data_IF_214726641660
#
_entry.id   IF_214726641660
#
_cell.length_a   1.000
_cell.length_b   1.000
_cell.length_c   1.000
_cell.angle_alpha   90.00
_cell.angle_beta   90.00
_cell.angle_gamma   90.00
#
_symmetry.space_group_name_H-M   'P 1'
#
loop_
_entity.id
_entity.type
_entity.pdbx_description
1 polymer ?
#
# COMPACT_ATOMS: atom_id res chain seq x y z
N UNK A 1 0.26 -13.72 18.78
CA UNK A 1 -0.04 -13.04 17.99
C UNK A 1 0.40 -11.84 18.01
N UNK A 2 0.85 -10.83 18.57
CA UNK A 2 1.69 -9.82 18.92
C UNK A 2 3.01 -10.08 18.58
N UNK A 3 3.53 -10.60 19.21
CA UNK A 3 4.92 -10.93 18.67
C UNK A 3 5.41 -10.88 16.86
N UNK A 4 4.75 -12.46 16.08
CA UNK A 4 4.67 -12.16 14.98
C UNK A 4 3.91 -11.15 14.14
N UNK A 5 2.95 -10.58 14.58
CA UNK A 5 2.28 -9.20 14.27
C UNK A 5 3.45 -7.88 13.93
N UNK A 6 4.33 -7.66 14.55
CA UNK A 6 5.16 -7.06 15.12
C UNK A 6 5.97 -7.25 13.86
N UNK A 7 7.01 -8.71 13.71
CA UNK A 7 7.81 -9.06 12.65
C UNK A 7 7.16 -9.11 11.33
N UNK A 8 6.03 -9.10 11.06
CA UNK A 8 5.25 -8.85 9.42
C UNK A 8 4.78 -7.29 9.72
N UNK A 9 4.60 -6.15 10.68
CA UNK A 9 4.20 -5.22 10.37
C UNK A 9 5.67 -4.37 10.20
N UNK A 10 6.47 -4.64 10.89
CA UNK A 10 7.94 -4.39 10.15
C UNK A 10 7.77 -4.09 8.31
N UNK A 11 7.62 -4.97 7.84
CA UNK A 11 7.67 -5.83 6.86
C UNK A 11 6.65 -4.91 5.60
N UNK A 12 5.30 -4.64 6.06
CA UNK A 12 4.44 -4.74 5.51
C UNK A 12 4.21 -2.35 5.94
N UNK A 13 5.41 -1.85 5.83
CA UNK A 13 5.93 -0.95 6.70
C UNK A 13 4.51 -0.51 7.70
N UNK A 14 4.13 -0.64 8.28
CA UNK A 14 2.74 0.18 9.49
C UNK A 14 3.50 0.92 10.48
N UNK A 15 2.92 2.23 10.43
CA UNK A 15 3.31 2.81 11.85
C UNK A 15 3.63 2.01 13.39
N UNK A 16 4.32 2.52 13.64
CA UNK A 16 5.39 3.71 14.09
C UNK A 16 7.05 3.23 12.85
N UNK A 17 6.64 1.59 12.21
CA UNK A 17 7.68 1.04 11.97
C UNK A 17 8.27 1.24 10.32
N UNK A 18 7.64 2.12 9.95
CA UNK A 18 7.41 2.31 8.54
C UNK A 18 8.87 3.00 7.73
N UNK A 19 9.52 3.69 8.48
CA UNK A 19 10.95 4.80 8.56
C UNK A 19 11.78 3.88 7.31
N UNK A 20 11.94 3.04 7.65
CA UNK A 20 13.27 2.38 7.26
C UNK A 20 12.70 2.06 5.57
N UNK A 21 11.56 2.41 5.22
CA UNK A 21 11.30 1.98 3.72
C UNK A 21 11.20 2.95 2.89
N UNK A 22 11.21 4.40 2.91
CA UNK A 22 12.02 5.40 1.84
C UNK A 22 13.15 5.52 2.34
N UNK A 23 14.20 5.35 3.40
CA UNK A 23 15.21 5.08 3.05
C UNK A 23 16.02 4.30 2.42
N UNK A 24 15.18 3.03 2.15
CA UNK A 24 15.86 1.95 1.60
C UNK A 24 15.42 1.86 0.26
N UNK A 25 14.46 2.79 -0.10
CA UNK A 25 14.20 2.77 -1.53
C UNK A 25 15.29 4.32 -2.31
N UNK A 26 15.46 4.88 -1.24
CA UNK A 26 16.50 5.81 -1.78
C UNK A 26 17.71 5.76 -2.07
N UNK A 27 18.49 4.71 -1.55
CA UNK A 27 19.63 4.14 -1.34
C UNK A 27 19.75 2.90 -2.43
N UNK A 28 18.92 2.22 -2.60
CA UNK A 28 18.73 0.76 -3.45
C UNK A 28 18.75 1.29 -4.68
N UNK A 29 19.23 0.64 -5.57
CA UNK A 29 19.19 0.39 -7.21
C UNK A 29 18.15 0.40 -7.68
N UNK A 30 17.31 0.89 -8.50
CA UNK A 30 16.28 1.08 -9.44
C UNK A 30 15.45 -0.65 -9.36
N UNK A 31 16.48 -1.57 -9.96
CA UNK A 31 15.78 -3.01 -9.83
C UNK A 31 15.47 -3.56 -8.50
N UNK A 32 16.64 -3.09 -7.61
CA UNK A 32 16.01 -3.78 -6.19
C UNK A 32 14.62 -2.98 -5.49
N UNK A 33 14.56 -1.97 -5.88
CA UNK A 33 13.41 -0.63 -5.55
C UNK A 33 11.75 -1.55 -5.97
N UNK A 34 12.31 -1.79 -7.07
CA UNK A 34 11.50 -2.52 -7.91
C UNK A 34 10.62 -3.67 -7.16
N UNK A 35 11.64 -4.82 -6.94
CA UNK A 35 11.11 -5.87 -6.25
C UNK A 35 10.89 -5.46 -4.89
N UNK A 36 11.34 -4.61 -4.06
CA UNK A 36 11.26 -4.34 -2.83
C UNK A 36 9.67 -4.24 -2.65
N UNK A 37 9.00 -2.83 -3.62
CA UNK A 37 7.78 -2.30 -4.02
C UNK A 37 6.99 -3.45 -4.58
N UNK A 38 7.30 -3.65 -4.97
CA UNK A 38 6.57 -5.55 -6.07
C UNK A 38 6.30 -6.71 -5.29
N UNK A 39 7.10 -7.23 -4.66
CA UNK A 39 7.11 -8.53 -3.99
C UNK A 39 7.19 -8.31 -2.33
N UNK A 40 8.31 -7.44 -1.85
CA UNK A 40 8.86 -7.98 -0.46
C UNK A 40 8.22 -7.20 0.45
N UNK A 41 7.34 -6.25 0.17
CA UNK A 41 6.37 -5.54 1.24
C UNK A 41 5.19 -6.56 1.14
N UNK A 42 4.73 -7.73 0.14
CA UNK A 42 3.39 -8.03 0.01
C UNK A 42 3.96 -9.36 1.55
N UNK A 43 5.04 -9.85 0.89
CA UNK A 43 5.31 -11.09 1.99
C UNK A 43 4.45 -11.06 3.68
N UNK A 44 5.08 -9.12 3.96
CA UNK A 44 4.44 -9.13 4.86
C UNK A 44 2.65 -9.37 5.40
N UNK A 45 2.19 -8.77 4.43
CA UNK A 45 0.78 -8.98 4.18
C UNK A 45 0.26 -10.92 4.17
N UNK A 46 0.71 -11.09 3.49
CA UNK A 46 0.76 -12.64 3.08
C UNK A 46 0.89 -13.56 4.39
N UNK A 47 1.86 -13.16 4.93
CA UNK A 47 2.48 -13.71 6.25
C UNK A 47 1.51 -13.59 7.13
N UNK A 48 0.89 -12.43 7.38
CA UNK A 48 -0.27 -11.98 8.53
C UNK A 48 -1.78 -13.07 8.13
N UNK A 49 -2.03 -12.50 6.81
CA UNK A 49 -3.19 -13.36 6.49
C UNK A 49 -3.36 -15.25 6.28
N UNK A 50 -1.84 -16.06 6.07
CA UNK A 50 -1.59 -17.40 5.92
C UNK A 50 -0.86 -17.53 7.38
N UNK A 51 -0.47 -16.73 8.05
CA UNK A 51 0.08 -17.46 9.15
C UNK A 51 -0.81 -17.10 10.14
N UNK A 52 -0.67 -15.46 10.82
CA UNK A 52 -1.64 -14.91 11.75
C UNK A 52 -3.08 -15.30 12.12
N UNK A 53 -3.38 -15.40 10.91
CA UNK A 53 -5.35 -15.54 10.83
C UNK A 53 -5.42 -17.36 10.97
N UNK A 54 -5.33 -17.95 10.50
CA UNK A 54 -5.32 -19.17 10.56
C UNK A 54 -4.64 -20.41 11.93
N UNK A 55 -3.76 -19.54 12.32
CA UNK A 55 -3.62 -19.94 13.62
C UNK A 55 -3.81 -19.83 14.99
N UNK A 56 -3.82 -18.19 15.11
CA UNK A 56 -4.26 -17.67 16.17
C UNK A 56 -5.48 -16.76 16.00
N UNK A 57 -6.96 -17.65 15.62
CA UNK A 57 -7.84 -16.64 14.82
C UNK A 57 -8.73 -15.57 16.48
N UNK A 58 -8.53 -16.11 17.04
CA UNK A 58 -9.47 -15.46 18.34
C UNK A 58 -8.72 -14.29 18.46
N UNK A 59 -7.31 -14.05 18.21
CA UNK A 59 -6.55 -13.00 19.10
C UNK A 59 -6.83 -11.88 17.73
N UNK A 60 -7.28 -12.77 16.50
CA UNK A 60 -7.30 -11.83 15.02
C UNK A 60 -8.63 -11.32 15.59
N UNK A 61 -9.49 -11.39 15.80
CA UNK A 61 -10.85 -10.82 16.45
C UNK A 61 -10.72 -10.27 17.18
N UNK A 62 -9.80 -9.98 18.78
CA UNK A 62 -9.48 -8.71 19.64
C UNK A 62 -8.87 -7.45 18.91
N UNK A 63 -7.91 -8.17 18.22
CA UNK A 63 -7.23 -7.22 17.70
C UNK A 63 -7.72 -6.63 16.63
N UNK A 64 -8.47 -6.77 15.67
CA UNK A 64 -8.61 -6.01 14.49
C UNK A 64 -9.58 -4.89 14.78
N UNK A 65 -9.41 -4.06 15.73
CA UNK A 65 -9.85 -3.35 15.62
C UNK A 65 -8.44 -1.71 15.90
N UNK A 66 -7.60 -2.41 16.38
CA UNK A 66 -6.05 -1.84 16.68
C UNK A 66 -5.61 -2.12 15.18
N UNK A 67 -5.84 -3.23 14.56
CA UNK A 67 -5.57 -3.01 12.93
C UNK A 67 -5.96 -1.77 12.02
N UNK A 68 -7.39 -2.25 12.75
CA UNK A 68 -8.18 -0.99 11.27
C UNK A 68 -7.52 0.43 11.76
N UNK A 69 -7.14 0.47 13.11
CA UNK A 69 -6.67 1.61 13.20
C UNK A 69 -5.42 2.48 12.68
N UNK A 70 -4.29 1.12 12.81
CA UNK A 70 -3.47 1.29 12.38
C UNK A 70 -2.88 1.35 10.51
N UNK A 71 -4.07 0.79 10.23
CA UNK A 71 -4.51 1.14 8.40
C UNK A 71 -5.28 2.54 8.49
N UNK A 72 -5.59 3.12 9.09
CA UNK A 72 -6.16 4.41 9.02
C UNK A 72 -4.81 5.40 9.00
N UNK A 73 -4.35 4.92 9.99
CA UNK A 73 -2.92 6.22 10.14
C UNK A 73 -2.33 6.28 8.91
N UNK A 74 -1.80 4.66 8.81
CA UNK A 74 -0.95 4.01 7.38
C UNK A 74 -1.48 5.25 6.14
N UNK A 75 -3.08 5.39 6.27
CA UNK A 75 -3.43 6.37 4.84
C UNK A 75 -2.95 7.25 4.97
N UNK A 76 -3.46 7.95 6.13
CA UNK A 76 -3.28 9.20 6.69
C UNK A 76 -2.28 9.95 6.41
N UNK A 77 -1.24 9.57 7.41
CA UNK A 77 0.24 9.55 7.45
C UNK A 77 0.75 9.27 5.84
N UNK A 78 1.09 8.65 5.56
CA UNK A 78 1.41 7.59 4.53
C UNK A 78 1.37 8.81 3.00
N UNK A 79 -0.26 9.37 2.97
CA UNK A 79 -0.36 10.41 2.30
C UNK A 79 -0.07 11.40 2.47
N UNK A 80 0.36 12.22 3.48
CA UNK A 80 0.66 13.55 3.92
C UNK A 80 2.44 13.22 3.74
N UNK A 81 2.81 12.56 3.58
CA UNK A 81 4.42 12.04 3.99
C UNK A 81 4.90 12.38 2.26
N UNK A 82 3.83 11.43 1.60
CA UNK A 82 3.97 11.78 0.20
C UNK A 82 3.78 13.00 -0.10
N UNK A 83 2.79 13.56 -0.02
CA UNK A 83 2.46 15.32 -0.55
C UNK A 83 3.69 15.81 0.06
N UNK A 84 4.57 15.48 0.86
CA UNK A 84 5.64 16.52 1.70
C UNK A 84 6.87 16.00 0.81
N UNK A 85 7.09 15.32 -0.35
CA UNK A 85 8.53 14.65 -0.93
C UNK A 85 8.30 15.27 -1.92
N UNK A 86 9.95 16.01 -2.08
CA UNK A 86 10.44 16.44 -3.39
C UNK A 86 11.09 15.87 -4.11
N UNK A 87 11.39 14.82 -3.36
CA UNK A 87 12.29 13.43 -4.38
C UNK A 87 11.32 12.22 -4.54
N UNK A 88 10.90 11.75 -6.01
CA UNK A 88 10.24 11.25 -6.60
C UNK A 88 10.61 9.67 -6.21
N UNK A 89 11.22 9.06 -6.13
CA UNK A 89 11.68 7.63 -5.25
C UNK A 89 10.86 7.94 -3.60
N UNK A 90 10.89 8.97 -3.11
CA UNK A 90 10.86 9.02 -1.50
C UNK A 90 9.14 9.18 -1.67
N UNK A 91 8.54 10.02 -2.56
CA UNK A 91 6.82 10.19 -3.10
C UNK A 91 6.51 8.83 -2.86
N UNK A 92 6.82 7.82 -4.20
CA UNK A 92 6.65 6.59 -4.72
C UNK A 92 6.91 6.27 -3.55
N UNK A 93 7.71 5.57 -2.71
CA UNK A 93 7.99 4.86 -0.99
C UNK A 93 6.72 5.29 -0.35
N UNK A 94 6.31 6.54 -0.20
CA UNK A 94 5.25 6.98 1.00
C UNK A 94 4.23 6.69 0.31
N UNK A 95 3.84 6.57 -0.72
CA UNK A 95 2.57 5.91 -1.37
C UNK A 95 2.34 4.71 -1.03
N UNK A 96 3.37 3.87 -1.15
CA UNK A 96 3.57 2.13 -0.83
C UNK A 96 2.94 2.07 0.87
N UNK A 97 3.26 2.94 1.50
CA UNK A 97 3.04 3.05 3.05
C UNK A 97 1.32 3.29 2.93
N UNK A 98 0.49 4.31 2.36
CA UNK A 98 -0.61 4.87 2.00
C UNK A 98 -1.33 2.89 1.56
N UNK A 99 -0.88 2.81 0.81
CA UNK A 99 -1.67 1.54 0.32
C UNK A 99 -1.92 0.34 1.02
N UNK A 100 -0.59 0.20 1.57
CA UNK A 100 -0.25 -0.79 2.59
C UNK A 100 -1.78 -0.75 3.84
N UNK A 101 -1.49 0.42 4.22
CA UNK A 101 -2.72 1.15 4.91
C UNK A 101 -4.20 0.32 4.28
N UNK A 102 -4.47 0.27 2.99
CA UNK A 102 -5.60 0.02 2.99
C UNK A 102 -6.05 -1.58 3.22
N UNK A 103 -4.78 -2.49 2.88
CA UNK A 103 -4.45 -3.41 3.26
C UNK A 103 -4.58 -4.28 4.22
N UNK A 104 -4.50 -3.29 5.33
CA UNK A 104 -4.18 -3.48 6.59
C UNK A 104 -5.67 -3.43 7.45
N UNK A 105 -6.29 -2.01 6.13
CA UNK A 105 -7.90 -1.89 6.33
C UNK A 105 -8.81 -3.08 6.64
N UNK A 106 -8.63 -3.29 4.72
CA UNK A 106 -9.20 -4.56 4.48
C UNK A 106 -9.17 -6.04 5.22
N UNK A 107 -8.16 -5.99 5.71
CA UNK A 107 -7.36 -7.37 6.78
C UNK A 107 -8.64 -7.35 8.27
N UNK A 108 -8.48 -5.81 8.49
CA UNK A 108 -9.06 -5.79 9.91
C UNK A 108 -10.22 -6.43 9.94
N UNK A 109 -11.18 -5.72 8.57
CA UNK A 109 -12.38 -6.39 8.10
C UNK A 109 -13.33 -7.68 8.87
N UNK A 110 -12.43 -8.56 8.78
CA UNK A 110 -12.85 -9.78 9.62
C UNK A 110 -13.47 -9.91 10.61
N UNK A 111 -13.56 -8.92 11.55
CA UNK A 111 -14.33 -8.52 12.59
C UNK A 111 -15.71 -8.03 12.84
N UNK A 112 -15.55 -8.08 11.38
CA UNK A 112 -17.61 -7.43 10.65
C UNK A 112 -17.89 -8.61 10.79
N UNK A 113 -17.64 -9.97 10.65
CA UNK A 113 -18.35 -11.36 10.77
C UNK A 113 -18.86 -11.68 11.87
N UNK A 114 -18.05 -11.09 13.26
CA UNK A 114 -18.80 -11.17 14.40
C UNK A 114 -20.10 -10.71 14.71
N UNK A 115 -20.38 -11.69 15.67
CA UNK A 115 -22.25 -11.21 16.00
C UNK A 115 -21.97 -9.88 16.79
N UNK A 116 -20.95 -9.66 17.20
CA UNK A 116 -20.72 -8.25 18.04
C UNK A 116 -20.96 -7.17 16.98
N UNK A 117 -20.82 -7.33 15.85
CA UNK A 117 -20.96 -6.17 14.49
C UNK A 117 -21.52 -6.49 13.70
N UNK A 118 -22.73 -7.28 13.73
CA UNK A 118 -24.08 -7.48 13.46
C UNK A 118 -23.62 -8.62 12.46
N UNK A 119 -22.72 -9.27 12.82
CA UNK A 119 -22.17 -10.53 11.47
C UNK A 119 -22.84 -10.57 10.36
N UNK A 120 -21.89 -9.46 9.70
CA UNK A 120 -21.89 -8.87 8.19
C UNK A 120 -21.12 -10.13 7.45
N UNK A 121 -20.93 -11.11 7.24
CA UNK A 121 -20.34 -11.87 6.56
C UNK A 121 -19.63 -11.52 5.11
N UNK A 122 -20.77 -10.94 3.91
CA UNK A 122 -20.59 -10.12 3.15
C UNK A 122 -19.66 -9.34 3.05
N UNK A 123 -19.52 -8.14 4.11
CA UNK A 123 -18.50 -7.01 4.12
C UNK A 123 -16.97 -7.37 5.00
N UNK A 124 -16.96 -8.82 5.55
CA UNK A 124 -15.36 -9.54 5.81
C UNK A 124 -14.84 -9.99 4.69
N UNK A 125 -15.64 -10.41 4.13
CA UNK A 125 -15.04 -11.26 2.93
C UNK A 125 -14.95 -10.30 1.72
N UNK A 126 -15.81 -9.13 1.40
CA UNK A 126 -15.02 -7.54 0.54
C UNK A 126 -13.88 -7.12 1.11
N UNK A 127 -13.80 -6.87 2.45
CA UNK A 127 -12.84 -6.34 3.17
C UNK A 127 -10.88 -7.38 2.99
N UNK A 128 -11.42 -8.32 3.22
CA UNK A 128 -10.53 -9.64 3.00
C UNK A 128 -9.54 -9.70 1.37
N UNK A 129 -10.95 -9.86 0.70
CA UNK A 129 -10.59 -9.92 -1.03
C UNK A 129 -9.84 -8.91 -1.82
N UNK A 130 -10.62 -7.39 -1.26
CA UNK A 130 -9.64 -6.47 -1.15
C UNK A 130 -8.51 -5.93 -0.78
N UNK A 131 -8.27 -6.63 0.01
CA UNK A 131 -7.10 -6.81 1.01
C UNK A 131 -5.79 -7.63 0.20
N UNK A 132 -6.61 -8.77 -0.75
CA UNK A 132 -5.56 -9.54 -1.62
C UNK A 132 -5.42 -8.46 -3.05
N UNK A 133 -6.51 -7.99 -3.15
CA UNK A 133 -6.82 -7.50 -4.60
C UNK A 133 -5.57 -6.39 -4.42
N UNK A 134 -5.56 -5.29 -3.54
CA UNK A 134 -4.63 -4.50 -3.17
C UNK A 134 -3.32 -4.96 -3.00
N UNK A 135 -2.76 -6.38 -2.81
CA UNK A 135 -1.60 -6.40 -2.65
C UNK A 135 -1.01 -6.72 -4.47
N UNK A 136 -2.41 -7.05 -4.94
CA UNK A 136 -1.66 -7.44 -6.56
C UNK A 136 -2.06 -5.93 -7.39
N UNK A 137 -2.25 -5.26 -7.19
CA UNK A 137 -2.71 -3.91 -7.73
C UNK A 137 -1.36 -3.06 -7.13
N UNK A 138 -1.13 -3.22 -6.14
CA UNK A 138 -0.07 -2.18 -5.31
C UNK A 138 1.01 -3.02 -6.02
N UNK A 139 1.67 -4.16 -6.21
CA UNK A 139 2.45 -4.88 -6.56
C UNK A 139 2.84 -4.38 -7.69
N UNK A 140 1.87 -4.17 -8.54
CA UNK A 140 2.34 -4.28 -10.21
C UNK A 140 2.04 -2.56 -10.87
N UNK A 141 1.48 -1.83 -9.62
CA UNK A 141 1.63 -0.33 -9.99
C UNK A 141 3.11 0.12 -9.24
N UNK A 142 3.13 -0.20 -8.09
CA UNK A 142 4.32 0.55 -7.75
C UNK A 142 5.72 0.19 -8.16
N UNK A 143 5.77 -1.22 -8.92
CA UNK A 143 6.77 -2.05 -9.68
C UNK A 143 7.20 -0.41 -11.05
N UNK A 144 5.88 -0.99 -11.79
CA UNK A 144 5.27 0.56 -12.66
C UNK A 144 6.38 1.70 -12.43
N UNK A 145 5.48 2.33 -11.35
CA UNK A 145 5.99 3.63 -11.00
C UNK A 145 7.71 3.95 -11.05
N UNK A 146 8.52 2.58 -9.79
CA UNK A 146 9.73 2.43 -9.89
C UNK A 146 10.45 2.59 -11.06
N UNK A 147 10.03 1.75 -11.69
CA UNK A 147 10.79 1.81 -13.27
C UNK A 147 10.68 3.22 -13.99
N UNK A 148 9.56 3.60 -13.85
CA UNK A 148 9.16 4.94 -14.30
C UNK A 148 10.34 5.85 -14.11
N UNK A 149 10.24 5.95 -12.44
CA UNK A 149 11.30 6.93 -12.12
C UNK A 149 12.86 6.46 -11.88
N UNK A 150 13.29 4.94 -12.35
CA UNK A 150 14.58 4.89 -13.32
C UNK A 150 15.26 5.23 -14.33
N UNK A 151 13.96 5.30 -15.00
CA UNK A 151 14.36 5.55 -16.55
C UNK A 151 14.59 7.16 -16.58
N UNK A 152 14.06 8.37 -16.09
CA UNK A 152 14.33 9.76 -15.69
C UNK A 152 15.77 9.72 -15.02
N UNK A 153 15.50 8.69 -14.14
CA UNK A 153 17.10 9.09 -12.76
C UNK A 153 18.04 8.63 -14.00
N UNK A 154 18.26 7.43 -14.52
CA UNK A 154 18.91 7.20 -15.15
C UNK A 154 19.78 8.29 -16.31
N UNK A 155 18.63 9.51 -17.04
CA UNK A 155 18.99 10.71 -17.88
C UNK A 155 19.38 11.01 -17.49
N UNK A 156 18.78 12.06 -16.19
CA UNK A 156 18.73 13.16 -15.54
C UNK A 156 19.47 13.08 -14.23
N UNK A 157 20.36 12.05 -13.34
CA UNK A 157 21.07 11.65 -12.63
C UNK A 157 20.49 12.52 -11.23
N UNK A 158 19.55 12.97 -11.12
CA UNK A 158 18.72 13.41 -10.06
C UNK A 158 17.34 13.25 -10.21
N UNK A 159 16.73 13.50 -8.87
CA UNK A 159 15.14 12.94 -8.57
C UNK A 159 14.26 13.85 -7.97
N UNK A 160 14.66 15.21 -8.36
CA UNK A 160 14.13 16.39 -7.33
C UNK A 160 12.83 16.67 -8.82
N UNK A 161 11.63 16.87 -8.14
CA UNK A 161 10.44 16.94 -8.90
C UNK A 161 10.52 18.10 -9.75
N UNK A 162 11.51 19.25 -8.93
CA UNK A 162 11.15 20.53 -9.73
C UNK A 162 12.12 20.91 -10.21
N UNK A 163 12.96 19.94 -10.18
CA UNK A 163 14.00 19.74 -11.87
C UNK A 163 13.45 19.76 -12.84
N UNK A 164 12.64 18.74 -12.88
CA UNK A 164 11.63 18.23 -14.62
C UNK A 164 10.50 18.86 -14.88
N UNK A 165 11.06 19.60 -16.17
CA UNK A 165 10.22 20.08 -16.57
C UNK A 165 9.93 20.10 -18.01
N UNK A 166 8.78 19.94 -19.12
CA UNK A 166 8.27 19.57 -20.24
C UNK A 166 8.39 18.49 -20.28
N UNK A 167 8.64 17.25 -19.81
CA UNK A 167 8.49 16.31 -19.93
C UNK A 167 8.14 15.69 -21.55
N UNK A 168 6.88 15.93 -21.52
CA UNK A 168 5.68 15.40 -22.33
C UNK A 168 6.08 15.96 -23.78
N UNK A 169 6.40 16.66 -24.07
CA UNK A 169 7.10 17.45 -25.45
C UNK A 169 8.45 16.95 -25.66
N UNK A 170 8.94 16.45 -24.58
CA UNK A 170 10.81 15.64 -25.01
C UNK A 170 10.38 13.96 -25.09
N UNK A 171 9.35 13.32 -24.34
CA UNK A 171 9.57 11.97 -24.14
C UNK A 171 7.90 11.98 -24.34
N UNK A 172 7.09 11.91 -25.00
CA UNK A 172 6.00 11.81 -25.09
C UNK A 172 5.11 10.70 -24.66
N UNK A 173 5.50 9.29 -25.21
CA UNK A 173 5.47 7.65 -24.63
C UNK A 173 5.52 7.45 -23.32
N UNK A 174 6.78 7.97 -23.15
CA UNK A 174 6.60 8.12 -21.39
C UNK A 174 5.67 8.53 -20.58
N UNK A 175 5.58 9.81 -21.00
CA UNK A 175 4.52 10.77 -20.55
C UNK A 175 3.17 10.40 -20.49
N UNK A 176 3.03 9.70 -21.55
CA UNK A 176 1.44 9.25 -21.67
C UNK A 176 1.57 7.43 -20.45
N UNK A 177 2.58 6.69 -20.40
CA UNK A 177 2.45 6.13 -19.85
C UNK A 177 2.50 6.17 -18.31
N UNK A 178 3.63 7.23 -17.58
CA UNK A 178 3.43 7.88 -16.33
C UNK A 178 2.29 8.26 -15.63
N UNK A 179 1.79 8.98 -16.66
CA UNK A 179 0.41 9.51 -16.42
C UNK A 179 -0.50 8.47 -15.96
N UNK A 180 -0.77 7.29 -16.65
CA UNK A 180 -1.69 5.90 -16.60
C UNK A 180 -0.84 5.29 -14.82
N UNK A 181 0.28 5.46 -15.24
CA UNK A 181 0.84 4.83 -13.88
C UNK A 181 -0.01 5.40 -12.62
N UNK A 182 0.44 6.88 -12.82
CA UNK A 182 0.38 7.75 -11.64
C UNK A 182 -1.92 8.10 -11.26
N UNK A 183 -2.64 8.10 -12.34
CA UNK A 183 -3.71 8.06 -12.52
C UNK A 183 -4.51 6.52 -11.81
N UNK A 184 -3.32 5.17 -12.13
CA UNK A 184 -3.56 4.02 -11.30
C UNK A 184 -3.72 3.79 -10.05
N UNK A 185 -2.32 4.93 -9.15
CA UNK A 185 -1.66 4.49 -8.33
C UNK A 185 -2.35 5.85 -7.37
N UNK A 186 -3.28 6.56 -7.92
CA UNK A 186 -4.13 7.34 -7.53
C UNK A 186 -5.58 6.66 -6.69
N UNK A 187 -6.06 5.77 -7.84
CA UNK A 187 -7.23 5.04 -7.18
C UNK A 187 -8.32 5.52 -7.77
N UNK A 188 -8.06 6.29 -9.42
CA UNK A 188 -9.29 6.77 -9.97
C UNK A 188 -10.11 5.28 -10.33
N UNK A 189 -11.71 5.67 -10.09
CA UNK A 189 -12.50 4.83 -11.09
C UNK A 189 -12.16 4.82 -12.68
N UNK A 190 -12.07 3.51 -12.84
CA UNK A 190 -11.97 2.76 -14.23
C UNK A 190 -10.77 2.22 -14.33
N UNK A 191 -9.38 2.10 -12.81
CA UNK A 191 -8.71 1.12 -12.61
C UNK A 191 -8.50 0.30 -11.58
N UNK A 192 -8.01 -0.76 -11.38
CA UNK A 192 -8.26 -1.57 -10.67
C UNK A 192 -7.74 -1.32 -9.67
N UNK A 193 -6.79 -0.27 -9.09
CA UNK A 193 -6.61 0.30 -7.88
C UNK A 193 -7.74 0.47 -7.05
N UNK A 194 -8.56 1.56 -7.78
CA UNK A 194 -10.22 1.86 -7.15
C UNK A 194 -10.74 0.68 -6.59
N UNK A 195 -11.14 -0.21 -7.50
CA UNK A 195 -11.98 -1.68 -6.94
C UNK A 195 -10.98 -2.01 -5.31
N UNK A 196 -10.12 -2.18 -5.24
CA UNK A 196 -9.42 -2.78 -4.40
C UNK A 196 -9.68 -2.18 -3.25
N UNK A 197 -9.45 -0.65 -3.26
CA UNK A 197 -9.47 0.03 -2.41
C UNK A 197 -11.27 0.52 -1.65
N UNK A 198 -12.17 0.62 -2.87
CA UNK A 198 -13.43 0.51 -2.40
C UNK A 198 -13.49 -0.82 -1.86
N UNK A 199 -12.93 -2.34 -1.96
CA UNK A 199 -13.76 -3.40 -1.25
C UNK A 199 -12.82 -3.24 0.21
N UNK A 200 -11.65 -2.53 0.91
CA UNK A 200 -11.09 -2.54 1.85
C UNK A 200 -11.84 -1.52 2.44
N UNK A 201 -12.71 -0.40 1.91
CA UNK A 201 -13.22 0.69 2.38
C UNK A 201 -14.87 -0.24 2.95
N UNK A 202 -15.39 -1.07 2.30
CA UNK A 202 -16.93 -1.71 2.34
C UNK A 202 -16.40 -2.51 3.41
N UNK A 203 -15.53 -3.46 3.93
CA UNK A 203 -15.19 -4.24 4.85
C UNK A 203 -14.96 -3.76 5.84
N UNK A 204 -14.04 -2.50 6.09
CA UNK A 204 -13.92 -1.50 6.91
C UNK A 204 -14.85 -1.15 7.77
N UNK A 205 -15.53 -0.31 7.04
CA UNK A 205 -17.08 0.50 7.32
C UNK A 205 -17.78 0.13 8.49
N UNK A 206 -18.14 -1.18 8.37
CA UNK A 206 -19.09 -1.66 10.00
C UNK A 206 -17.99 -1.98 11.22
N UNK A 207 -16.38 -1.61 10.99
CA UNK A 207 -15.60 -2.09 12.02
C UNK A 207 -15.78 -0.48 12.64
N UNK A 208 -16.16 0.58 12.02
CA UNK A 208 -16.45 2.17 12.44
C UNK A 208 -17.35 2.01 13.02
N UNK A 209 -18.43 1.37 12.94
CA UNK A 209 -20.16 1.92 13.32
C UNK A 209 -20.40 1.47 14.25
#
# INVERSE_FOLDING_TARGET
>A
WILLFIGFAIKVPVFPFHTWLPLAHVEAPTAISVILAGILLKLGVYGLLRINYPMLPDAVFWFSGAMALLGLINVIWGAMCALAQTDLKKLVAYSSINHMGYAMLGMASVIAASAMYGGNQAAAQAGLSGAVFQMFNHGTISAMLFILVGVVYDRAHHRDIDGFGGLAKQMPLYSGICMIAFFAGLGLPGFSGFVSEFMCFIGAFPVFK
#
